data_IF_806247267444
#
_entry.id   IF_806247267444
#
_cell.length_a   1.000
_cell.length_b   1.000
_cell.length_c   1.000
_cell.angle_alpha   90.00
_cell.angle_beta   90.00
_cell.angle_gamma   90.00
#
_symmetry.space_group_name_H-M   'P 1'
#
loop_
_entity.id
_entity.type
_entity.pdbx_description
1 polymer ?
#
# COMPACT_ATOMS: atom_id res chain seq x y z
N UNK A 1 -40.81 19.45 -55.52
CA UNK A 1 -38.73 19.85 -54.73
C UNK A 1 -38.45 19.45 -53.97
N UNK A 2 -39.48 19.52 -53.07
CA UNK A 2 -39.40 20.08 -51.45
C UNK A 2 -39.10 18.58 -50.87
N UNK A 3 -40.24 17.56 -51.28
CA UNK A 3 -39.92 16.22 -50.38
C UNK A 3 -38.92 15.53 -50.49
N UNK A 4 -38.05 15.91 -51.71
CA UNK A 4 -36.39 14.93 -51.54
C UNK A 4 -35.75 15.42 -50.57
N UNK A 5 -35.48 16.66 -50.41
CA UNK A 5 -34.72 16.99 -49.08
C UNK A 5 -34.89 16.53 -47.75
N UNK A 6 -36.17 16.61 -47.37
CA UNK A 6 -36.01 16.04 -45.67
C UNK A 6 -35.93 14.62 -45.58
N UNK A 7 -36.22 13.53 -46.58
CA UNK A 7 -35.73 12.47 -46.47
C UNK A 7 -33.92 12.26 -46.12
N UNK A 8 -33.32 13.44 -46.69
CA UNK A 8 -31.50 13.10 -46.53
C UNK A 8 -31.01 13.92 -45.11
N UNK A 9 -32.03 14.81 -44.38
CA UNK A 9 -31.53 15.23 -43.00
C UNK A 9 -31.64 14.27 -42.00
N UNK A 10 -33.15 13.53 -42.39
CA UNK A 10 -33.09 12.41 -40.83
C UNK A 10 -31.97 11.73 -41.25
N UNK A 11 -31.40 10.87 -41.83
CA UNK A 11 -30.48 10.05 -42.33
C UNK A 11 -29.53 10.43 -41.57
N UNK A 12 -29.25 11.80 -42.00
CA UNK A 12 -27.65 12.67 -41.41
C UNK A 12 -27.88 12.76 -39.68
N UNK A 13 -29.10 12.90 -39.33
CA UNK A 13 -29.24 13.50 -38.28
C UNK A 13 -28.91 12.23 -37.54
N UNK A 14 -29.35 11.04 -38.15
CA UNK A 14 -29.40 9.89 -37.54
C UNK A 14 -28.11 8.77 -37.22
N UNK A 15 -27.39 9.11 -38.42
CA UNK A 15 -25.79 9.06 -38.33
C UNK A 15 -25.04 10.21 -37.57
N UNK A 16 -25.11 11.05 -37.32
CA UNK A 16 -24.20 11.83 -36.29
C UNK A 16 -24.90 11.38 -34.44
N UNK A 17 -26.02 11.00 -34.83
CA UNK A 17 -26.24 10.44 -33.02
C UNK A 17 -25.54 9.31 -33.35
N UNK A 18 -25.73 8.41 -33.61
CA UNK A 18 -25.09 6.75 -34.01
C UNK A 18 -23.50 7.37 -33.36
N UNK A 19 -23.10 8.24 -34.17
CA UNK A 19 -21.48 8.30 -34.03
C UNK A 19 -20.96 9.03 -33.05
N UNK A 20 -21.49 10.24 -32.58
CA UNK A 20 -21.58 10.67 -31.12
C UNK A 20 -22.14 9.71 -30.00
N UNK A 21 -22.60 8.82 -29.70
CA UNK A 21 -23.33 7.73 -29.40
C UNK A 21 -21.81 6.81 -29.31
N UNK A 22 -21.42 6.59 -30.18
CA UNK A 22 -20.06 5.61 -30.38
C UNK A 22 -18.84 6.20 -29.74
N UNK A 23 -18.46 7.30 -30.15
CA UNK A 23 -17.31 8.17 -29.75
C UNK A 23 -17.28 7.90 -27.75
N UNK A 24 -19.09 8.55 -27.37
CA UNK A 24 -19.35 8.25 -25.87
C UNK A 24 -19.24 7.23 -25.20
N UNK A 25 -19.73 5.96 -25.36
CA UNK A 25 -19.28 4.62 -25.37
C UNK A 25 -17.60 4.65 -25.27
N UNK A 26 -17.04 4.43 -25.92
CA UNK A 26 -15.22 5.08 -25.66
C UNK A 26 -15.02 5.27 -24.85
N UNK A 27 -15.23 6.71 -24.58
CA UNK A 27 -14.86 7.78 -23.23
C UNK A 27 -15.09 7.05 -22.28
N UNK A 28 -16.84 6.76 -22.37
CA UNK A 28 -16.99 5.65 -21.03
C UNK A 28 -16.28 4.56 -20.40
N UNK A 29 -15.78 3.82 -21.46
CA UNK A 29 -15.07 2.49 -20.94
C UNK A 29 -13.03 3.24 -20.69
N UNK A 30 -13.24 4.52 -20.89
CA UNK A 30 -11.69 4.76 -20.45
C UNK A 30 -11.46 5.11 -19.05
N UNK A 31 -13.06 6.03 -18.82
CA UNK A 31 -13.39 6.74 -17.45
C UNK A 31 -13.23 6.02 -16.19
N UNK A 32 -14.02 4.57 -16.79
CA UNK A 32 -14.24 3.31 -16.08
C UNK A 32 -13.51 2.20 -15.74
N UNK A 33 -12.53 2.77 -17.06
CA UNK A 33 -11.30 1.74 -16.65
C UNK A 33 -9.99 2.55 -15.43
N UNK A 34 -10.05 3.99 -15.64
CA UNK A 34 -9.49 4.72 -14.88
C UNK A 34 -10.29 4.55 -13.66
N UNK A 35 -11.50 4.58 -13.13
CA UNK A 35 -11.75 4.22 -11.85
C UNK A 35 -11.25 3.39 -11.12
N UNK A 36 -11.73 2.07 -12.25
CA UNK A 36 -11.47 0.74 -11.69
C UNK A 36 -10.17 0.22 -11.29
N UNK A 37 -8.92 1.55 -12.00
CA UNK A 37 -7.28 0.89 -11.78
C UNK A 37 -7.20 1.85 -10.20
N UNK A 38 -7.87 2.80 -10.23
CA UNK A 38 -7.93 3.75 -8.96
C UNK A 38 -8.62 3.16 -7.49
N UNK A 39 -9.31 2.59 -7.85
CA UNK A 39 -10.59 1.79 -6.92
C UNK A 39 -9.76 0.38 -6.16
N UNK A 40 -8.43 -0.16 -7.24
CA UNK A 40 -8.40 -1.50 -7.08
C UNK A 40 -6.77 -1.02 -6.35
N UNK A 41 -6.07 -0.16 -6.78
CA UNK A 41 -4.71 0.42 -5.98
C UNK A 41 -3.93 0.21 -7.08
N UNK A 42 -4.00 0.19 -8.26
CA UNK A 42 -2.72 0.65 -9.41
C UNK A 42 -2.25 1.13 -9.61
N UNK A 43 -0.98 1.01 -9.30
CA UNK A 43 0.20 2.32 -9.25
C UNK A 43 -0.11 3.24 -10.41
N UNK A 44 0.01 4.69 -10.09
CA UNK A 44 -0.40 6.17 -10.33
C UNK A 44 0.00 6.31 -11.70
N UNK A 45 1.53 6.15 -11.92
CA UNK A 45 2.32 5.92 -13.10
C UNK A 45 1.87 5.06 -14.32
N UNK A 46 1.64 3.67 -14.25
CA UNK A 46 1.21 3.23 -14.75
C UNK A 46 -0.56 3.61 -15.50
N UNK A 47 -1.21 3.71 -14.64
CA UNK A 47 -2.70 4.76 -14.75
C UNK A 47 -2.37 5.08 -16.21
N UNK A 48 -1.51 6.72 -16.39
CA UNK A 48 -1.54 7.33 -17.27
C UNK A 48 -0.96 6.68 -18.32
N UNK A 49 0.21 5.82 -18.27
CA UNK A 49 0.56 4.92 -19.74
C UNK A 49 -0.62 3.80 -20.64
N UNK A 50 -1.30 3.23 -19.27
CA UNK A 50 -2.47 2.27 -20.04
C UNK A 50 -3.52 3.36 -20.60
N UNK A 51 -4.01 4.29 -19.88
CA UNK A 51 -5.00 4.99 -20.31
C UNK A 51 -5.07 5.46 -21.80
N UNK A 52 -3.68 6.36 -21.72
CA UNK A 52 -2.78 6.66 -23.14
C UNK A 52 -2.60 5.89 -24.09
N UNK A 53 -2.18 4.34 -23.84
CA UNK A 53 -2.41 3.20 -24.86
C UNK A 53 -3.63 2.80 -25.22
N UNK A 54 -5.08 2.88 -24.14
CA UNK A 54 -5.96 2.91 -24.62
C UNK A 54 -7.01 4.10 -25.25
N UNK A 55 -6.26 5.22 -25.25
CA UNK A 55 -6.41 6.23 -26.23
C UNK A 55 -6.27 6.15 -27.91
N UNK A 56 -5.31 5.24 -28.01
CA UNK A 56 -4.74 4.95 -29.64
C UNK A 56 -5.77 4.19 -29.89
N UNK A 57 -6.06 3.12 -29.03
CA UNK A 57 -6.87 2.59 -29.22
C UNK A 57 -8.41 2.36 -29.31
N UNK A 58 -8.57 3.20 -28.96
CA UNK A 58 -10.33 3.71 -29.29
C UNK A 58 -10.33 5.08 -30.13
N UNK A 59 -9.39 5.13 -30.96
CA UNK A 59 -8.81 6.54 -31.87
C UNK A 59 -9.61 8.10 -31.34
N UNK A 60 -9.35 7.99 -30.12
CA UNK A 60 -9.24 9.06 -29.28
C UNK A 60 -7.91 10.12 -28.62
N UNK A 61 -8.33 11.12 -28.75
CA UNK A 61 -7.23 11.90 -28.28
C UNK A 61 -7.63 12.19 -27.22
N UNK A 62 -6.46 12.91 -26.07
CA UNK A 62 -6.26 13.38 -24.90
C UNK A 62 -5.12 13.42 -24.21
N UNK A 63 -4.76 13.81 -23.05
CA UNK A 63 -4.29 13.81 -22.11
C UNK A 63 -4.23 13.23 -20.72
N UNK A 64 -3.98 12.40 -20.26
CA UNK A 64 -4.17 11.92 -18.51
C UNK A 64 -3.25 12.88 -17.68
N UNK A 65 -3.67 13.19 -16.71
CA UNK A 65 -2.83 13.62 -15.37
C UNK A 65 -3.30 12.87 -14.13
N UNK A 66 -2.12 12.53 -13.38
CA UNK A 66 -2.42 12.15 -12.05
C UNK A 66 -2.04 12.97 -11.04
N UNK A 67 -2.90 13.05 -9.87
CA UNK A 67 -3.00 13.77 -8.60
C UNK A 67 -3.02 12.76 -7.38
N UNK A 68 -2.35 12.80 -6.67
CA UNK A 68 -2.83 12.04 -5.46
C UNK A 68 -4.55 12.04 -5.11
N UNK A 69 -4.88 10.61 -5.21
CA UNK A 69 -6.69 10.32 -4.88
C UNK A 69 -7.38 10.91 -5.81
N UNK A 70 -7.18 11.57 -6.98
CA UNK A 70 -7.33 11.81 -8.24
C UNK A 70 -6.93 12.15 -9.81
N UNK A 71 -7.52 11.52 -10.89
CA UNK A 71 -7.09 11.52 -12.00
C UNK A 71 -7.78 12.67 -13.04
N UNK A 72 -7.47 13.65 -13.59
CA UNK A 72 -7.76 14.51 -14.86
C UNK A 72 -7.53 13.68 -15.84
N UNK A 73 -8.53 13.25 -16.39
CA UNK A 73 -8.86 12.58 -17.98
C UNK A 73 -9.19 14.00 -18.66
N UNK A 74 -8.08 14.06 -19.64
CA UNK A 74 -8.44 15.05 -20.84
C UNK A 74 -8.98 14.98 -21.74
N UNK A 75 -10.04 15.08 -22.91
CA UNK A 75 -10.00 14.24 -24.08
C UNK A 75 -10.13 15.83 -25.23
N UNK A 76 -9.97 15.76 -26.25
CA UNK A 76 -9.65 16.68 -27.26
C UNK A 76 -10.58 15.76 -28.76
N UNK A 77 -11.61 16.48 -29.06
CA UNK A 77 -12.14 16.15 -30.27
C UNK A 77 -10.81 16.84 -30.81
N UNK A 78 -10.69 15.83 -32.39
CA UNK A 78 -9.89 16.10 -33.69
C UNK A 78 -11.04 17.29 -34.06
N UNK A 79 -10.22 18.90 -34.62
CA UNK A 79 -11.13 19.48 -35.01
C UNK A 79 -12.01 18.85 -36.51
N UNK A 80 -13.18 19.37 -36.68
CA UNK A 80 -13.99 19.33 -37.20
C UNK A 80 -13.70 19.97 -38.36
N UNK A 81 -13.59 19.87 -39.96
CA UNK A 81 -13.28 20.10 -41.25
C UNK A 81 -14.69 21.35 -41.54
N UNK A 82 -15.56 20.88 -40.74
CA UNK A 82 -16.68 22.10 -41.51
C UNK A 82 -16.72 23.15 -40.31
N UNK A 83 -16.38 23.13 -39.34
CA UNK A 83 -16.22 23.99 -38.45
C UNK A 83 -14.48 23.90 -37.16
N UNK A 84 -13.69 24.63 -37.79
CA UNK A 84 -12.82 24.51 -37.19
C UNK A 84 -12.39 25.52 -35.97
N UNK A 85 -13.36 25.87 -35.68
CA UNK A 85 -13.49 26.99 -34.54
C UNK A 85 -13.90 26.12 -33.12
N UNK A 86 -15.07 25.07 -33.26
CA UNK A 86 -15.23 24.07 -32.00
C UNK A 86 -14.74 23.28 -31.71
N UNK A 87 -13.12 23.46 -31.32
CA UNK A 87 -12.18 22.62 -30.50
C UNK A 87 -12.51 22.75 -29.20
N UNK A 88 -13.41 21.59 -28.71
CA UNK A 88 -13.91 21.30 -27.15
C UNK A 88 -13.07 20.60 -26.72
N UNK A 89 -12.47 20.66 -25.43
CA UNK A 89 -11.74 19.98 -24.78
C UNK A 89 -12.71 19.73 -23.84
N UNK A 90 -12.67 18.54 -23.15
CA UNK A 90 -13.56 18.33 -22.18
C UNK A 90 -12.67 17.04 -20.93
N UNK A 91 -12.70 17.87 -19.82
CA UNK A 91 -12.06 17.52 -18.86
C UNK A 91 -12.54 16.60 -17.52
N UNK A 92 -13.01 15.51 -17.47
CA UNK A 92 -13.70 14.74 -16.27
C UNK A 92 -12.17 14.27 -15.11
N UNK A 93 -12.82 14.56 -14.41
CA UNK A 93 -12.30 14.24 -12.41
C UNK A 93 -12.68 12.97 -12.32
N UNK A 94 -11.69 12.02 -11.87
CA UNK A 94 -12.09 10.46 -11.47
C UNK A 94 -11.56 10.24 -10.26
N UNK A 95 -12.38 10.23 -9.19
CA UNK A 95 -11.85 9.92 -7.85
C UNK A 95 -12.13 9.22 -7.44
N UNK A 96 -11.59 7.87 -6.70
CA UNK A 96 -11.44 6.93 -6.25
C UNK A 96 -9.90 6.41 -5.32
N UNK A 97 -10.17 5.04 -4.01
CA UNK A 97 -9.03 5.14 -3.61
C UNK A 97 -9.44 3.94 -3.09
N UNK A 98 -8.43 3.00 -3.53
CA UNK A 98 -9.14 1.57 -2.93
C UNK A 98 -7.67 0.28 -2.91
N UNK A 99 -7.89 -0.45 -2.09
CA UNK A 99 -6.50 -1.52 -2.92
C UNK A 99 -7.68 -3.39 -2.89
N UNK A 100 -7.35 -3.74 -3.73
CA UNK A 100 -7.58 -5.23 -3.89
C UNK A 100 -7.19 -5.75 -5.24
N UNK A 101 -6.65 -6.65 -4.67
CA UNK A 101 -5.37 -7.20 -5.41
C UNK A 101 -6.12 -8.13 -6.35
N UNK A 102 -6.73 -8.63 -6.17
CA UNK A 102 -7.44 -9.85 -6.80
C UNK A 102 -8.38 -8.99 -7.93
N UNK A 103 -9.20 -8.14 -7.74
CA UNK A 103 -9.95 -7.27 -8.46
C UNK A 103 -8.80 -6.84 -9.89
N UNK A 104 -8.41 -6.05 -9.07
CA UNK A 104 -6.93 -5.33 -10.06
C UNK A 104 -6.27 -6.30 -10.98
N UNK A 105 -5.99 -7.27 -10.71
CA UNK A 105 -5.76 -8.43 -11.71
C UNK A 105 -6.66 -8.04 -12.82
N UNK A 106 -7.92 -9.14 -12.49
CA UNK A 106 -9.21 -8.91 -13.47
C UNK A 106 -9.74 -7.92 -13.98
N UNK A 107 -9.53 -6.41 -13.81
CA UNK A 107 -9.72 -5.12 -14.92
C UNK A 107 -8.41 -5.05 -15.73
N UNK A 108 -7.48 -5.65 -15.38
CA UNK A 108 -5.89 -5.36 -15.90
C UNK A 108 -6.14 -6.83 -16.92
N UNK A 109 -6.58 -7.44 -17.10
CA UNK A 109 -7.07 -8.61 -17.87
C UNK A 109 -8.11 -8.13 -19.00
N UNK A 110 -9.27 -7.58 -18.34
CA UNK A 110 -9.86 -6.81 -19.57
C UNK A 110 -9.41 -5.75 -20.48
N UNK A 111 -8.43 -4.77 -19.93
CA UNK A 111 -7.90 -3.87 -20.56
C UNK A 111 -6.87 -4.74 -21.50
N UNK A 112 -5.91 -5.57 -21.03
CA UNK A 112 -5.46 -6.30 -21.88
C UNK A 112 -6.12 -6.71 -23.37
N UNK A 113 -6.99 -7.50 -22.88
CA UNK A 113 -8.39 -7.64 -24.25
C UNK A 113 -8.78 -6.83 -25.06
N UNK A 114 -9.13 -5.69 -24.20
CA UNK A 114 -9.33 -4.42 -25.44
C UNK A 114 -8.19 -4.00 -25.95
N UNK A 115 -6.93 -3.88 -25.32
CA UNK A 115 -5.26 -3.34 -26.09
C UNK A 115 -5.19 -4.22 -27.15
N UNK A 116 -5.41 -5.68 -27.07
CA UNK A 116 -5.21 -6.46 -28.08
C UNK A 116 -6.10 -6.58 -29.48
N UNK A 117 -7.61 -6.25 -29.51
CA UNK A 117 -8.78 -6.47 -30.28
C UNK A 117 -9.45 -7.10 -29.69
N UNK A 118 -9.24 -7.83 -29.02
CA UNK A 118 -10.39 -9.15 -28.67
C UNK A 118 -11.26 -9.57 -28.12
N UNK A 119 -11.77 -7.85 -27.73
CA UNK A 119 -13.41 -7.68 -27.62
C UNK A 119 -13.60 -6.23 -27.71
N UNK A 120 -14.87 -6.02 -28.19
CA UNK A 120 -15.94 -4.59 -28.27
C UNK A 120 -15.58 -3.80 -27.41
N UNK A 121 -15.87 -2.50 -27.49
CA UNK A 121 -16.21 -1.98 -26.41
C UNK A 121 -17.03 -1.75 -25.54
N UNK A 122 -18.11 -1.99 -26.09
CA UNK A 122 -19.48 -2.47 -25.06
C UNK A 122 -19.18 -3.62 -24.20
N UNK A 123 -19.12 -4.82 -24.97
CA UNK A 123 -18.44 -6.30 -23.73
C UNK A 123 -17.49 -5.89 -23.28
N UNK A 124 -16.23 -4.86 -23.21
CA UNK A 124 -15.74 -4.57 -22.26
C UNK A 124 -15.90 -4.02 -21.04
N UNK A 125 -16.90 -3.09 -21.40
CA UNK A 125 -17.76 -2.41 -20.48
C UNK A 125 -18.42 -3.12 -19.56
N UNK A 126 -19.14 -3.99 -20.04
CA UNK A 126 -20.04 -4.76 -18.99
C UNK A 126 -19.35 -5.62 -18.31
N UNK A 127 -18.32 -6.34 -19.57
CA UNK A 127 -17.42 -7.45 -18.21
C UNK A 127 -16.49 -6.66 -17.19
N UNK A 128 -16.56 -4.88 -16.79
CA UNK A 128 -15.92 -4.42 -16.48
C UNK A 128 -17.25 -3.61 -15.55
N UNK A 129 -18.01 -3.65 -15.53
CA UNK A 129 -19.11 -3.29 -14.63
C UNK A 129 -19.36 -4.16 -13.87
N UNK A 130 -19.57 -5.41 -14.25
CA UNK A 130 -19.60 -6.88 -13.85
C UNK A 130 -18.45 -6.99 -12.45
N UNK A 131 -17.14 -7.09 -12.88
CA UNK A 131 -16.44 -6.57 -12.04
C UNK A 131 -16.62 -5.55 -11.14
N UNK A 132 -16.97 -4.43 -10.94
CA UNK A 132 -17.18 -3.44 -10.56
C UNK A 132 -18.68 -3.92 -9.39
N UNK A 133 -19.70 -4.07 -9.91
CA UNK A 133 -20.79 -4.15 -8.66
C UNK A 133 -20.51 -5.82 -8.09
N UNK A 134 -19.38 -6.42 -8.62
CA UNK A 134 -19.52 -8.09 -8.06
C UNK A 134 -19.24 -7.72 -6.38
N UNK A 135 -19.68 -8.54 -5.64
CA UNK A 135 -19.09 -8.87 -3.92
C UNK A 135 -17.97 -8.72 -4.09
N UNK A 136 -17.39 -8.43 -2.80
CA UNK A 136 -15.99 -8.58 -2.68
C UNK A 136 -15.49 -9.63 -2.12
N UNK A 137 -14.46 -10.64 -2.63
CA UNK A 137 -14.69 -11.99 -2.51
C UNK A 137 -14.41 -12.22 -0.94
N UNK A 138 -13.36 -11.78 -0.37
CA UNK A 138 -13.81 -11.81 1.33
C UNK A 138 -14.01 -10.43 1.46
N UNK A 139 -15.48 -11.24 2.82
CA UNK A 139 -16.17 -9.92 3.38
C UNK A 139 -15.15 -9.20 4.36
N UNK A 140 -15.78 -8.22 4.77
CA UNK A 140 -14.80 -7.30 5.58
C UNK A 140 -14.83 -8.13 7.08
N UNK A 141 -16.05 -8.74 7.72
CA UNK A 141 -15.44 -9.85 8.75
C UNK A 141 -14.62 -10.42 8.79
N UNK A 142 -14.08 -11.48 8.04
CA UNK A 142 -13.56 -12.52 7.95
C UNK A 142 -11.98 -11.52 7.69
N UNK A 143 -11.95 -10.60 7.35
CA UNK A 143 -10.71 -10.12 7.02
C UNK A 143 -9.72 -9.45 8.39
N UNK A 144 -10.90 -9.19 9.48
CA UNK A 144 -10.59 -9.37 11.01
C UNK A 144 -9.70 -9.98 11.74
N UNK A 145 -9.93 -11.25 11.62
CA UNK A 145 -9.16 -12.45 12.21
C UNK A 145 -7.58 -12.49 12.02
N UNK A 146 -7.69 -12.31 10.07
CA UNK A 146 -6.34 -12.46 9.46
C UNK A 146 -5.56 -10.95 9.85
N UNK A 147 -5.70 -10.18 10.39
CA UNK A 147 -5.07 -8.78 10.80
C UNK A 147 -4.29 -9.55 12.22
N UNK A 148 -5.39 -10.26 13.08
CA UNK A 148 -4.76 -10.55 14.45
C UNK A 148 -3.59 -11.85 14.47
N UNK A 149 -3.85 -12.89 12.84
CA UNK A 149 -2.67 -14.23 12.89
C UNK A 149 -1.51 -13.28 12.34
N UNK A 150 -1.62 -11.77 11.13
CA UNK A 150 -0.65 -11.77 11.16
C UNK A 150 0.28 -10.78 11.88
N UNK A 151 -0.14 -10.28 12.79
CA UNK A 151 0.33 -9.42 14.00
C UNK A 151 0.88 -10.51 15.03
N UNK A 152 0.38 -11.59 15.33
CA UNK A 152 0.82 -12.39 15.96
C UNK A 152 2.18 -13.05 15.68
N UNK A 153 2.34 -13.33 14.15
CA UNK A 153 3.24 -13.93 13.15
C UNK A 153 4.68 -12.75 13.52
N UNK A 154 3.96 -11.58 13.60
CA UNK A 154 4.91 -10.18 13.23
C UNK A 154 5.60 -10.14 14.38
N UNK A 155 5.16 -10.38 16.06
CA UNK A 155 5.54 -10.37 17.28
C UNK A 155 6.58 -11.46 17.12
N UNK A 156 6.74 -11.97 16.73
CA UNK A 156 8.05 -13.39 16.59
C UNK A 156 9.19 -13.18 15.21
N UNK A 157 8.91 -12.78 14.25
CA UNK A 157 9.77 -12.66 13.36
C UNK A 157 10.49 -10.78 12.78
N UNK A 158 9.58 -9.75 13.49
CA UNK A 158 9.88 -8.53 13.49
C UNK A 158 10.51 -8.15 14.65
N UNK A 159 9.93 -7.80 15.33
CA UNK A 159 9.61 -7.74 16.74
C UNK A 159 10.54 -8.23 18.01
N UNK A 160 11.30 -10.06 17.69
CA UNK A 160 11.67 -10.26 18.60
C UNK A 160 11.21 -11.10 19.75
N UNK A 161 9.78 -11.11 19.87
CA UNK A 161 8.94 -11.58 21.04
C UNK A 161 8.70 -12.86 21.19
N UNK A 162 8.61 -13.47 22.23
CA UNK A 162 8.36 -14.36 22.46
C UNK A 162 7.23 -15.43 22.08
N UNK A 163 6.69 -16.59 22.37
CA UNK A 163 5.62 -17.54 22.39
C UNK A 163 4.48 -17.15 23.49
N UNK A 164 5.08 -16.41 24.10
CA UNK A 164 3.87 -16.19 25.49
C UNK A 164 3.27 -14.79 24.60
N UNK A 165 3.94 -13.94 23.79
CA UNK A 165 3.52 -12.14 23.53
C UNK A 165 2.69 -12.68 22.42
N UNK A 166 2.66 -13.68 21.73
CA UNK A 166 1.48 -14.13 20.22
C UNK A 166 0.27 -13.86 20.57
N UNK A 167 -0.49 -14.68 21.67
CA UNK A 167 -1.81 -14.62 21.74
C UNK A 167 -2.66 -13.31 21.74
N UNK A 168 -1.45 -12.51 22.97
CA UNK A 168 -1.81 -11.09 23.05
C UNK A 168 -1.78 -10.16 21.66
N UNK A 169 -0.44 -10.42 21.27
CA UNK A 169 -0.89 -9.84 19.76
C UNK A 169 -1.27 -10.14 19.01
N UNK A 170 -2.21 -11.32 19.07
CA UNK A 170 -3.67 -11.46 18.01
C UNK A 170 -4.73 -10.87 18.31
N UNK A 171 -4.77 -10.79 19.71
CA UNK A 171 -5.97 -10.11 19.93
C UNK A 171 -6.10 -8.64 19.93
N UNK A 172 -4.88 -7.73 20.28
CA UNK A 172 -4.57 -6.59 19.76
C UNK A 172 -4.50 -6.45 18.27
N UNK A 173 -4.41 -7.33 17.64
CA UNK A 173 -4.20 -6.76 15.81
C UNK A 173 -5.37 -7.33 15.57
N UNK A 174 -6.24 -8.23 15.93
CA UNK A 174 -8.03 -7.96 15.85
C UNK A 174 -8.61 -7.18 16.32
N UNK A 175 -8.13 -6.23 17.29
CA UNK A 175 -8.72 -5.06 17.77
C UNK A 175 -8.16 -3.54 16.53
N UNK A 176 -7.53 -4.29 16.46
CA UNK A 176 -6.78 -2.77 14.95
C UNK A 176 -7.68 -3.26 14.00
N UNK A 177 -7.99 -4.78 13.61
CA UNK A 177 -8.46 -4.93 12.56
C UNK A 177 -9.76 -4.60 12.16
N UNK A 178 -10.69 -4.52 13.36
CA UNK A 178 -12.07 -3.70 13.55
C UNK A 178 -12.13 -2.53 13.26
N UNK A 179 -11.46 -1.56 14.04
CA UNK A 179 -11.13 -0.39 13.77
C UNK A 179 -10.76 0.13 12.59
N UNK A 180 -9.98 -0.72 12.08
CA UNK A 180 -9.57 -0.42 10.57
C UNK A 180 -10.77 -0.81 9.26
N UNK A 181 -11.26 -1.67 9.55
CA UNK A 181 -12.19 -2.48 8.46
C UNK A 181 -13.57 -2.07 8.75
N UNK A 182 -13.70 -2.06 9.90
CA UNK A 182 -15.47 -1.98 10.58
C UNK A 182 -15.61 -0.29 10.74
N UNK A 183 -14.65 -0.06 11.83
CA UNK A 183 -15.01 1.43 12.67
C UNK A 183 -15.01 2.32 11.35
N UNK A 184 -13.72 2.74 10.68
CA UNK A 184 -13.26 3.21 10.11
C UNK A 184 -14.18 3.74 8.62
N UNK A 185 -15.00 2.73 8.08
CA UNK A 185 -15.97 2.61 6.85
C UNK A 185 -17.11 3.35 7.37
N UNK A 186 -17.32 2.88 8.56
CA UNK A 186 -18.83 3.56 8.98
C UNK A 186 -18.47 4.80 9.45
N UNK A 187 -17.51 5.43 9.98
CA UNK A 187 -17.29 6.69 10.61
C UNK A 187 -16.04 7.60 9.27
N UNK A 188 -16.38 8.22 8.00
CA UNK A 188 -15.79 9.04 7.83
C UNK A 188 -14.50 9.98 9.04
N UNK A 189 -14.88 10.57 9.32
CA UNK A 189 -14.60 11.52 10.95
C UNK A 189 -13.50 10.54 11.75
N UNK A 190 -13.74 9.58 11.82
CA UNK A 190 -12.95 8.26 12.55
C UNK A 190 -11.43 8.34 11.98
N UNK A 191 -11.96 7.65 10.33
CA UNK A 191 -11.14 7.45 9.65
C UNK A 191 -9.97 8.26 9.33
N UNK A 192 -9.72 9.26 9.84
CA UNK A 192 -9.01 10.46 9.90
C UNK A 192 -8.10 10.32 11.34
N UNK A 193 -8.61 10.29 12.11
CA UNK A 193 -7.97 9.82 13.53
C UNK A 193 -7.84 8.33 14.20
N UNK A 194 -7.86 7.62 12.57
CA UNK A 194 -7.63 5.63 12.96
C UNK A 194 -6.00 5.35 13.43
N UNK A 195 -4.93 6.16 12.79
CA UNK A 195 -3.69 5.73 13.55
C UNK A 195 -2.94 6.25 14.53
N UNK A 196 -3.33 6.97 14.88
CA UNK A 196 -3.26 7.89 16.66
C UNK A 196 -4.08 7.29 17.45
N UNK A 197 -5.50 6.59 17.16
CA UNK A 197 -6.33 6.19 18.53
C UNK A 197 -5.94 4.97 18.24
N UNK A 198 -5.71 4.00 17.25
CA UNK A 198 -5.42 2.55 17.11
C UNK A 198 -3.76 2.16 17.68
N UNK A 199 -3.26 2.90 17.71
CA UNK A 199 -1.86 2.98 18.43
C UNK A 199 -1.71 3.41 19.90
N UNK A 200 -2.75 4.44 20.26
CA UNK A 200 -3.06 4.69 21.72
C UNK A 200 -3.15 3.82 22.64
N UNK A 201 -4.50 2.70 21.43
CA UNK A 201 -5.33 1.50 22.69
C UNK A 201 -4.34 0.57 22.62
N UNK A 202 -3.78 0.20 21.63
CA UNK A 202 -2.70 -1.14 21.65
C UNK A 202 -1.72 -1.03 22.53
N UNK A 203 -0.70 0.31 21.97
CA UNK A 203 0.10 0.70 23.18
C UNK A 203 -0.30 0.69 24.65
N UNK A 204 -1.38 0.95 25.03
CA UNK A 204 -1.70 1.14 26.65
C UNK A 204 -1.99 -0.42 26.96
N UNK A 205 -2.75 -1.09 26.31
CA UNK A 205 -3.18 -2.34 26.68
C UNK A 205 -1.39 -3.06 26.11
N UNK A 206 -0.80 -3.11 25.78
CA UNK A 206 0.34 -3.81 25.76
C UNK A 206 1.31 -3.79 26.84
N UNK A 207 0.98 -2.03 27.18
CA UNK A 207 1.96 -1.67 28.60
C UNK A 207 1.14 -2.81 29.72
N UNK A 208 -0.26 -2.22 29.79
CA UNK A 208 -0.58 -2.58 31.00
C UNK A 208 -0.10 -4.28 30.79
N UNK A 209 -0.77 -4.97 29.71
CA UNK A 209 -0.07 -6.79 29.85
C UNK A 209 1.32 -6.89 30.57
N UNK A 210 2.36 -5.80 30.14
CA UNK A 210 3.87 -6.60 30.17
C UNK A 210 4.03 -5.64 31.48
N UNK A 211 3.07 -4.95 31.77
CA UNK A 211 3.25 -4.57 33.84
C UNK A 211 3.07 -6.03 34.43
N UNK A 212 2.63 -7.08 33.91
CA UNK A 212 1.56 -8.41 34.50
C UNK A 212 2.90 -9.03 34.72
N UNK A 213 3.62 -9.07 36.30
CA UNK A 213 4.69 -9.44 36.48
C UNK A 213 5.43 -9.07 37.94
N UNK A 214 5.28 -7.68 38.34
CA UNK A 214 5.63 -6.95 39.37
C UNK A 214 7.11 -6.55 39.43
N UNK A 215 7.59 -5.26 39.92
CA UNK A 215 9.16 -5.01 39.76
C UNK A 215 9.46 -4.26 38.43
N UNK A 216 9.10 -3.91 37.52
CA UNK A 216 9.57 -3.22 36.77
C UNK A 216 9.85 -3.60 35.66
N UNK A 217 10.14 -4.69 35.84
CA UNK A 217 11.41 -5.95 34.71
C UNK A 217 10.03 -6.86 33.94
N UNK A 218 10.08 -7.20 32.57
CA UNK A 218 9.33 -7.68 31.66
C UNK A 218 9.63 -9.33 31.62
N UNK A 219 9.18 -9.49 33.13
CA UNK A 219 9.56 -10.96 33.39
C UNK A 219 8.41 -11.89 32.29
N UNK A 220 7.06 -11.74 32.22
CA UNK A 220 6.25 -12.66 31.44
C UNK A 220 6.19 -12.23 29.61
N UNK A 221 5.59 -10.87 29.39
CA UNK A 221 5.43 -10.34 28.03
C UNK A 221 6.36 -8.98 27.97
N UNK A 222 6.34 -8.50 26.76
CA UNK A 222 7.24 -7.81 25.92
C UNK A 222 6.45 -6.40 25.50
N UNK A 223 6.40 -5.48 26.11
CA UNK A 223 5.87 -4.27 25.50
C UNK A 223 6.15 -4.11 24.36
N UNK A 224 7.39 -4.09 23.87
CA UNK A 224 7.86 -3.63 22.71
C UNK A 224 7.41 -4.37 21.90
N UNK A 225 7.41 -6.02 21.19
CA UNK A 225 7.20 -6.35 20.57
C UNK A 225 6.03 -6.86 20.76
N UNK A 226 4.81 -6.88 21.51
CA UNK A 226 3.04 -6.52 21.32
C UNK A 226 2.80 -5.56 20.97
N UNK A 227 3.21 -4.35 21.28
CA UNK A 227 3.02 -2.74 21.18
C UNK A 227 2.90 -2.83 19.33
N UNK A 228 3.97 -3.11 18.49
CA UNK A 228 4.83 -2.60 17.48
C UNK A 228 4.36 -3.99 16.46
N UNK A 229 3.64 -4.97 16.93
CA UNK A 229 3.08 -6.21 16.30
C UNK A 229 1.74 -6.22 15.78
N UNK A 230 0.70 -5.49 16.98
CA UNK A 230 -0.36 -4.97 17.31
C UNK A 230 -0.70 -3.79 15.54
N UNK A 231 0.31 -3.11 15.59
CA UNK A 231 0.16 -2.23 14.49
C UNK A 231 0.86 -2.61 12.88
N UNK A 232 1.44 -3.64 13.27
CA UNK A 232 2.22 -3.65 12.13
C UNK A 232 1.49 -3.80 10.72
N UNK A 233 0.25 -4.18 10.62
CA UNK A 233 -0.78 -4.26 9.78
C UNK A 233 -1.16 -2.87 9.23
N UNK A 234 -1.10 -1.79 9.93
CA UNK A 234 -1.15 -0.27 9.77
C UNK A 234 -0.04 0.20 9.11
N UNK A 235 0.78 -0.02 9.49
CA UNK A 235 2.43 0.39 8.80
C UNK A 235 2.14 1.05 7.21
N UNK A 236 2.44 2.10 6.96
CA UNK A 236 2.00 2.76 5.90
C UNK A 236 3.30 2.00 4.48
N UNK A 237 3.25 1.27 4.27
CA UNK A 237 4.25 0.58 3.52
C UNK A 237 3.73 0.17 1.85
N UNK A 238 2.87 -0.18 2.18
CA UNK A 238 2.30 0.27 0.67
C UNK A 238 2.20 1.79 -0.04
N UNK A 239 2.43 2.60 0.90
CA UNK A 239 2.21 4.01 0.82
C UNK A 239 3.46 4.67 0.22
N UNK A 240 4.27 4.13 1.00
CA UNK A 240 6.22 4.13 1.09
C UNK A 240 6.46 3.33 -0.08
N UNK A 241 5.68 2.41 -0.80
CA UNK A 241 6.03 1.23 -2.01
C UNK A 241 5.36 2.45 -3.16
N UNK A 242 4.43 3.11 -3.38
CA UNK A 242 3.88 3.48 -4.37
C UNK A 242 4.18 4.67 -4.49
N UNK A 243 4.57 5.52 -3.66
CA UNK A 243 5.73 7.01 -3.60
C UNK A 243 6.93 6.93 -3.90
N UNK A 244 7.63 5.33 -3.88
CA UNK A 244 8.77 5.22 -4.82
C UNK A 244 8.85 4.70 -5.99
N UNK A 245 8.23 4.06 -6.14
CA UNK A 245 7.80 3.63 -7.96
C UNK A 245 7.33 4.81 -8.77
N UNK A 246 6.65 5.63 -7.98
CA UNK A 246 6.06 7.30 -8.70
C UNK A 246 7.50 7.89 -8.97
N UNK A 247 8.08 8.54 -7.58
CA UNK A 247 8.99 8.58 -7.77
C UNK A 247 10.28 8.26 -8.91
N UNK A 248 10.28 6.51 -9.47
CA UNK A 248 11.06 6.32 -10.50
C UNK A 248 10.39 6.79 -11.70
N UNK A 249 9.10 6.91 -11.60
CA UNK A 249 8.35 7.30 -13.07
C UNK A 249 8.44 8.68 -13.56
N UNK A 250 8.97 9.22 -12.26
CA UNK A 250 9.13 10.75 -12.80
C UNK A 250 7.96 11.49 -12.42
N UNK A 251 7.08 10.56 -11.75
CA UNK A 251 6.06 11.19 -11.37
C UNK A 251 5.98 12.45 -9.98
N UNK A 252 6.97 13.15 -10.15
CA UNK A 252 7.35 13.46 -8.72
C UNK A 252 6.27 14.11 -7.93
N UNK A 253 5.25 14.63 -8.41
CA UNK A 253 3.98 15.49 -7.34
C UNK A 253 3.48 14.57 -7.03
N UNK A 254 3.28 13.23 -7.29
CA UNK A 254 2.51 12.19 -6.63
C UNK A 254 3.23 11.40 -5.88
N UNK A 255 4.05 11.13 -6.50
CA UNK A 255 5.67 10.23 -5.03
C UNK A 255 5.90 11.24 -4.19
N UNK A 256 6.29 12.25 -4.35
CA UNK A 256 6.86 13.10 -3.07
C UNK A 256 5.84 13.04 -2.14
N UNK A 257 4.53 13.45 -2.61
CA UNK A 257 3.25 13.81 -1.82
C UNK A 257 3.00 12.70 -1.28
N UNK A 258 2.85 10.98 -1.66
CA UNK A 258 2.93 10.33 -1.24
C UNK A 258 4.35 9.56 0.17
N UNK A 259 5.07 10.01 -0.05
CA UNK A 259 6.26 9.73 1.18
C UNK A 259 6.25 10.76 2.04
N UNK A 260 6.27 11.71 1.37
CA UNK A 260 6.16 12.77 3.05
C UNK A 260 5.22 12.31 3.45
N UNK A 261 3.56 11.89 3.44
CA UNK A 261 2.78 11.45 3.96
C UNK A 261 2.84 10.33 5.05
N UNK A 262 3.75 9.08 4.40
CA UNK A 262 4.01 8.22 5.52
C UNK A 262 4.90 8.63 6.29
N UNK A 263 5.87 9.20 6.05
CA UNK A 263 6.93 10.25 7.23
C UNK A 263 6.13 10.75 7.99
N UNK A 264 4.71 11.46 7.95
CA UNK A 264 4.07 11.95 9.11
C UNK A 264 3.20 11.16 9.16
N UNK A 265 2.22 9.72 8.71
CA UNK A 265 1.27 8.68 9.42
C UNK A 265 2.59 8.26 10.56
N UNK A 266 3.57 8.06 10.16
CA UNK A 266 4.65 7.20 10.98
C UNK A 266 4.96 8.16 12.17
N UNK A 267 5.04 9.61 11.92
CA UNK A 267 5.09 9.89 13.30
C UNK A 267 3.77 9.94 14.34
N UNK A 268 2.95 9.59 13.66
CA UNK A 268 1.42 9.68 14.32
C UNK A 268 1.47 8.52 14.74
N UNK A 269 1.79 7.42 14.38
CA UNK A 269 2.16 6.18 15.03
C UNK A 269 2.88 6.41 16.13
N UNK A 270 3.97 6.62 16.01
CA UNK A 270 5.12 7.34 17.22
C UNK A 270 4.56 7.75 18.41
N UNK A 271 3.92 8.71 18.13
CA UNK A 271 3.62 9.46 19.03
C UNK A 271 1.91 8.93 19.53
N UNK A 272 1.14 8.04 18.89
CA UNK A 272 0.06 7.15 19.68
C UNK A 272 0.53 6.56 20.59
N UNK A 273 1.94 5.47 19.99
CA UNK A 273 2.29 4.46 21.02
C UNK A 273 2.95 5.23 22.21
N UNK A 274 3.86 6.28 22.09
CA UNK A 274 4.55 6.71 22.93
C UNK A 274 3.19 7.27 24.08
N UNK A 275 2.18 7.85 23.67
CA UNK A 275 1.24 8.54 24.51
C UNK A 275 0.28 7.53 25.14
N UNK A 276 0.07 6.28 24.47
CA UNK A 276 -1.33 5.50 25.11
C UNK A 276 -0.06 4.71 25.94
N UNK A 277 1.07 4.40 26.01
CA UNK A 277 2.40 3.84 26.82
C UNK A 277 2.36 4.46 28.33
N UNK A 278 2.72 6.14 28.54
CA UNK A 278 2.72 7.01 29.04
C UNK A 278 1.35 7.43 30.12
N UNK A 279 0.29 7.10 29.44
CA UNK A 279 -1.21 7.01 29.90
C UNK A 279 -1.09 6.03 30.90
N UNK A 280 -0.70 4.51 31.07
CA UNK A 280 -0.92 3.73 31.79
C UNK A 280 0.49 4.02 32.66
N UNK A 281 1.47 4.37 32.35
CA UNK A 281 2.93 4.60 33.06
C UNK A 281 2.18 5.84 34.50
N UNK A 282 1.54 6.85 34.49
CA UNK A 282 0.88 7.52 34.64
C UNK A 282 -0.12 6.69 36.04
N UNK A 283 -0.95 5.51 35.93
CA UNK A 283 -1.98 4.88 35.90
C UNK A 283 -1.28 3.98 37.19
N UNK A 284 -0.01 3.36 36.80
CA UNK A 284 0.52 2.25 37.53
C UNK A 284 2.02 2.40 37.95
N UNK A 285 2.10 2.73 39.11
CA UNK A 285 3.99 3.31 39.79
C UNK A 285 4.61 1.92 39.41
N UNK A 286 4.31 0.81 38.50
CA UNK A 286 5.22 -0.76 38.52
C UNK A 286 5.47 -0.76 37.02
N UNK A 287 4.63 0.17 36.49
CA UNK A 287 5.04 -0.13 35.45
C UNK A 287 6.22 -0.19 34.42
N UNK A 288 6.35 -1.16 33.81
CA UNK A 288 7.74 -1.62 32.45
C UNK A 288 8.11 -0.29 32.00
N UNK A 289 9.45 0.09 32.08
CA UNK A 289 9.89 1.02 31.47
C UNK A 289 10.99 0.90 30.27
N UNK A 290 11.59 -0.53 30.32
CA UNK A 290 12.19 -0.90 28.96
C UNK A 290 11.59 -0.94 27.90
N UNK A 291 12.06 -0.84 26.60
CA UNK A 291 11.40 -0.98 25.24
C UNK A 291 11.96 -2.77 24.78
N UNK A 292 12.73 -2.70 25.26
CA UNK A 292 14.10 -4.17 25.00
C UNK A 292 13.63 -5.70 25.74
N UNK A 293 13.20 -6.97 24.73
CA UNK A 293 12.83 -7.60 25.27
C UNK A 293 14.18 -8.66 25.71
N UNK A 294 13.47 -8.84 26.64
CA UNK A 294 14.33 -10.14 27.80
C UNK A 294 14.69 -11.47 26.91
N UNK A 295 13.61 -11.95 26.57
CA UNK A 295 13.84 -13.08 25.66
C UNK A 295 13.12 -12.82 24.32
N UNK A 296 13.91 -14.00 23.57
CA UNK A 296 13.59 -14.07 22.17
C UNK A 296 13.37 -15.85 21.88
N UNK A 297 12.70 -15.73 20.49
CA UNK A 297 12.67 -17.15 20.32
C UNK A 297 13.97 -17.40 19.32
N UNK A 298 14.39 -18.56 19.18
CA UNK A 298 15.26 -18.90 18.22
C UNK A 298 14.80 -18.59 16.66
N UNK A 299 15.98 -17.91 16.16
CA UNK A 299 15.89 -17.37 14.58
C UNK A 299 15.20 -18.36 13.67
N UNK A 300 15.66 -19.48 13.42
CA UNK A 300 15.25 -20.74 13.05
C UNK A 300 13.56 -20.67 12.37
N UNK A 301 12.78 -19.92 13.84
CA UNK A 301 11.58 -20.17 13.17
C UNK A 301 10.92 -19.18 12.42
N UNK A 302 11.74 -18.15 12.18
CA UNK A 302 11.48 -17.04 11.26
C UNK A 302 10.84 -17.82 9.87
N UNK A 303 11.65 -18.82 9.81
CA UNK A 303 11.90 -19.71 7.89
C UNK A 303 10.03 -20.12 7.80
N UNK A 304 9.39 -20.43 8.99
CA UNK A 304 7.75 -20.50 8.98
C UNK A 304 7.25 -19.56 8.84
N UNK A 305 7.56 -18.47 9.95
CA UNK A 305 6.50 -17.27 10.29
C UNK A 305 6.39 -16.51 9.95
N UNK A 306 7.23 -16.34 8.60
CA UNK A 306 7.36 -15.18 7.14
C UNK A 306 6.73 -15.58 6.45
N UNK A 307 6.63 -16.80 6.05
CA UNK A 307 5.77 -17.13 5.16
C UNK A 307 4.42 -17.04 5.22
N UNK A 308 4.02 -17.61 6.81
CA UNK A 308 2.79 -17.29 7.38
C UNK A 308 2.25 -16.35 6.92
N UNK A 309 3.01 -15.14 7.70
CA UNK A 309 2.82 -13.68 7.27
C UNK A 309 2.15 -13.07 6.48
N UNK A 310 3.33 -13.43 5.18
CA UNK A 310 2.47 -13.11 3.99
C UNK A 310 1.52 -13.64 3.50
N UNK A 311 1.05 -14.99 3.64
CA UNK A 311 0.26 -15.68 3.48
C UNK A 311 -1.10 -14.70 4.16
N UNK A 312 -1.33 -14.47 5.63
CA UNK A 312 -1.97 -13.84 6.08
C UNK A 312 -2.28 -11.97 5.45
N UNK A 313 -1.17 -11.67 5.12
CA UNK A 313 -1.35 -10.22 4.47
C UNK A 313 -1.65 -10.33 2.66
N UNK A 314 -1.44 -11.64 2.06
CA UNK A 314 -2.03 -11.32 0.92
C UNK A 314 -3.63 -11.37 0.80
N UNK A 315 -4.64 -12.33 2.06
CA UNK A 315 -5.52 -12.29 2.51
C UNK A 315 -6.23 -11.15 2.67
N UNK A 316 -5.42 -10.04 4.14
CA UNK A 316 -5.74 -8.70 3.84
C UNK A 316 -5.66 -8.08 2.88
N UNK A 317 -4.85 -8.28 1.43
CA UNK A 317 -4.51 -7.59 0.74
C UNK A 317 -5.64 -8.11 -0.53
N UNK A 318 -6.21 -8.76 -0.31
CA UNK A 318 -7.84 -9.46 -1.27
C UNK A 318 -6.65 -10.26 -2.24
N UNK A 319 -5.72 -10.71 -1.92
CA UNK A 319 -5.27 -11.62 -3.11
C UNK A 319 -5.83 -12.77 -3.33
N UNK A 320 -6.37 -13.33 -4.34
CA UNK A 320 -7.04 -14.68 -5.00
C UNK A 320 -6.21 -15.42 -4.28
N UNK A 321 -6.63 -16.49 -3.37
CA UNK A 321 -6.02 -18.01 -3.42
C UNK A 321 -4.65 -18.28 -4.40
N UNK A 322 -4.79 -18.72 -5.84
CA UNK A 322 -3.95 -18.57 -6.84
C UNK A 322 -3.26 -17.72 -6.85
N UNK A 323 -2.62 -16.36 -6.31
CA UNK A 323 -1.19 -15.35 -6.08
C UNK A 323 -0.84 -15.61 -5.01
N UNK A 324 -1.59 -16.08 -3.83
CA UNK A 324 -0.49 -16.02 -2.68
C UNK A 324 0.30 -17.02 -2.42
N UNK A 325 0.35 -18.21 -2.67
CA UNK A 325 1.68 -19.13 -3.75
C UNK A 325 2.75 -18.31 -3.78
N UNK A 326 2.64 -17.64 -5.04
CA UNK A 326 3.65 -16.53 -5.65
C UNK A 326 4.02 -15.92 -4.93
N UNK A 327 3.34 -14.80 -4.05
CA UNK A 327 3.51 -13.72 -3.24
C UNK A 327 4.32 -14.40 -2.19
N UNK A 328 4.07 -15.51 -1.81
CA UNK A 328 4.81 -16.28 -0.33
C UNK A 328 6.14 -16.49 -0.64
N UNK A 329 6.37 -17.36 -1.81
CA UNK A 329 7.61 -17.61 -2.09
C UNK A 329 8.63 -15.99 -2.43
N UNK A 330 7.88 -15.39 -3.64
CA UNK A 330 8.79 -14.14 -3.73
C UNK A 330 9.39 -13.48 -2.01
N UNK A 331 8.56 -13.17 -1.59
CA UNK A 331 8.67 -12.63 -0.04
C UNK A 331 9.47 -13.06 0.76
N UNK A 332 9.22 -14.64 1.00
CA UNK A 332 9.96 -15.49 1.99
C UNK A 332 11.40 -15.15 1.34
N UNK A 333 11.88 -14.90 0.10
CA UNK A 333 13.10 -14.89 -0.74
C UNK A 333 13.54 -13.81 -0.60
N UNK A 334 12.89 -12.68 -0.76
CA UNK A 334 13.62 -11.48 0.03
C UNK A 334 13.69 -10.99 1.05
N UNK A 335 12.92 -11.58 2.07
CA UNK A 335 13.22 -11.92 3.42
C UNK A 335 14.70 -12.28 3.97
N UNK A 336 15.02 -13.90 3.35
CA UNK A 336 15.64 -14.24 3.46
C UNK A 336 17.21 -13.97 2.99
N UNK A 337 17.11 -13.25 1.60
CA UNK A 337 18.21 -12.15 1.65
C UNK A 337 18.49 -11.02 2.22
N UNK A 338 17.24 -10.58 3.04
CA UNK A 338 17.38 -9.03 4.21
C UNK A 338 18.50 -10.01 5.51
N UNK A 339 17.67 -10.89 5.65
CA UNK A 339 18.06 -11.62 6.92
C UNK A 339 19.70 -12.05 7.08
N UNK A 340 19.95 -12.74 5.61
CA UNK A 340 21.91 -12.93 5.54
C UNK A 340 22.05 -11.36 5.16
N UNK A 341 21.96 -10.25 4.83
CA UNK A 341 22.73 -8.90 4.65
C UNK A 341 23.09 -8.30 5.86
N UNK A 342 21.39 -8.43 6.19
CA UNK A 342 21.86 -7.40 7.77
C UNK A 342 22.80 -8.36 8.73
N UNK A 343 23.13 -9.15 8.84
CA UNK A 343 23.59 -10.27 9.30
C UNK A 343 25.46 -9.03 9.50
N UNK A 344 25.97 -8.64 8.16
CA UNK A 344 27.18 -8.43 7.53
C UNK A 344 27.21 -7.24 7.49
N UNK A 345 26.07 -6.31 7.18
CA UNK A 345 25.95 -4.95 6.55
C UNK A 345 25.15 -4.11 7.52
N UNK A 346 24.68 -2.55 7.17
CA UNK A 346 23.65 -1.77 7.80
C UNK A 346 22.45 -2.30 7.19
N UNK A 347 21.39 -1.85 7.85
CA UNK A 347 19.91 -2.27 7.40
C UNK A 347 19.21 -1.67 6.53
N UNK A 348 20.27 -0.96 5.95
CA UNK A 348 19.73 0.08 4.71
C UNK A 348 20.43 -0.82 3.24
N UNK A 349 21.67 -1.27 3.34
CA UNK A 349 22.25 -2.15 2.65
C UNK A 349 21.30 -3.37 2.45
N UNK A 350 20.50 -4.26 3.32
CA UNK A 350 20.08 -5.23 3.77
C UNK A 350 18.47 -5.34 3.02
N UNK A 351 17.85 -3.77 3.27
CA UNK A 351 16.90 -3.28 2.65
C UNK A 351 16.81 -3.53 0.89
N UNK A 352 17.88 -2.36 0.55
CA UNK A 352 18.31 -2.69 -0.66
C UNK A 352 18.56 -3.73 -1.32
N UNK A 353 18.91 -4.67 -0.45
CA UNK A 353 19.29 -6.03 -1.29
C UNK A 353 18.10 -6.60 -1.12
N UNK A 354 17.03 -6.85 -0.39
CA UNK A 354 16.00 -7.69 -0.43
C UNK A 354 15.04 -6.71 -1.38
N UNK A 355 14.82 -5.62 -1.33
CA UNK A 355 13.98 -5.04 -2.45
C UNK A 355 14.64 -5.13 -4.12
N UNK A 356 16.02 -5.30 -4.24
CA UNK A 356 16.31 -6.24 -5.54
C UNK A 356 15.94 -7.12 -5.48
N UNK A 357 15.62 -8.09 -4.95
CA UNK A 357 15.35 -9.46 -5.25
C UNK A 357 14.38 -9.81 -5.73
N UNK A 358 13.34 -8.92 -4.71
CA UNK A 358 12.28 -9.15 -4.95
C UNK A 358 11.69 -8.31 -5.68
N UNK A 359 12.33 -7.30 -6.72
CA UNK A 359 11.89 -6.72 -7.98
C UNK A 359 12.29 -7.55 -8.77
N UNK A 360 13.32 -8.47 -8.88
CA UNK A 360 13.96 -9.35 -10.26
C UNK A 360 13.28 -10.25 -10.37
N UNK A 361 12.39 -11.21 -8.61
CA UNK A 361 11.87 -12.07 -8.80
C UNK A 361 10.37 -11.53 -10.08
N UNK A 362 9.95 -10.51 -9.10
CA UNK A 362 8.19 -9.87 -9.75
C UNK A 362 8.53 -9.65 -11.22
N UNK A 363 9.89 -8.84 -11.60
CA UNK A 363 10.03 -9.11 -13.38
C UNK A 363 10.38 -10.32 -14.14
N UNK A 364 11.00 -11.04 -13.71
CA UNK A 364 11.00 -12.57 -14.08
C UNK A 364 9.61 -12.83 -14.48
N UNK A 365 8.97 -13.22 -13.10
CA UNK A 365 7.96 -13.97 -13.45
C UNK A 365 7.00 -12.98 -14.04
N UNK A 366 6.39 -11.55 -14.30
CA UNK A 366 5.91 -10.93 -15.51
C UNK A 366 6.64 -11.32 -16.75
N UNK A 367 7.54 -11.22 -17.15
CA UNK A 367 7.89 -11.72 -18.28
C UNK A 367 7.69 -12.89 -18.90
N UNK A 368 7.86 -14.31 -17.76
CA UNK A 368 7.49 -15.53 -18.40
C UNK A 368 6.16 -15.88 -18.50
N UNK A 369 5.29 -15.53 -17.79
CA UNK A 369 3.45 -16.20 -17.71
C UNK A 369 2.90 -14.59 -17.86
N UNK A 370 3.34 -13.55 -18.09
CA UNK A 370 2.71 -12.11 -18.97
C UNK A 370 1.62 -11.70 -17.47
N UNK A 371 2.25 -12.00 -16.50
CA UNK A 371 1.62 -11.62 -15.69
C UNK A 371 1.44 -10.10 -14.87
N UNK A 372 0.67 -9.78 -14.31
CA UNK A 372 0.64 -8.88 -13.55
C UNK A 372 2.16 -8.60 -12.48
N UNK A 373 2.95 -7.80 -12.90
CA UNK A 373 3.94 -7.86 -11.84
C UNK A 373 3.80 -7.35 -10.34
N UNK A 374 3.01 -6.21 -10.22
CA UNK A 374 2.39 -5.63 -9.26
C UNK A 374 2.11 -6.25 -8.10
N UNK A 375 1.10 -7.21 -8.76
CA UNK A 375 0.08 -8.20 -7.37
C UNK A 375 1.21 -9.21 -7.01
N UNK A 376 2.03 -9.56 -7.55
CA UNK A 376 2.73 -10.79 -7.21
C UNK A 376 3.84 -10.26 -6.32
N UNK A 377 4.11 -8.86 -6.34
CA UNK A 377 4.95 -8.39 -5.35
C UNK A 377 4.73 -7.58 -4.03
N UNK A 378 3.35 -6.80 -4.30
CA UNK A 378 2.88 -6.02 -2.71
C UNK A 378 3.23 -7.11 -1.92
N UNK A 379 2.67 -8.05 -1.39
CA UNK A 379 2.44 -8.62 -0.35
C UNK A 379 3.83 -8.41 0.58
N UNK A 380 4.91 -9.10 -0.81
CA UNK A 380 6.36 -8.70 -0.45
C UNK A 380 6.45 -8.12 0.14
N UNK A 381 6.26 -6.72 -0.01
CA UNK A 381 6.80 -5.56 0.27
C UNK A 381 6.34 -4.73 1.82
N UNK A 382 5.42 -5.36 1.94
CA UNK A 382 4.39 -5.35 3.05
C UNK A 382 5.31 -6.00 4.26
N UNK A 383 6.46 -6.90 3.59
CA UNK A 383 7.06 -7.74 4.81
C UNK A 383 8.03 -7.04 5.21
N UNK A 384 9.02 -6.42 3.69
CA UNK A 384 10.19 -5.36 4.11
C UNK A 384 10.11 -4.30 5.03
N UNK A 385 9.29 -3.69 4.74
CA UNK A 385 8.59 -2.03 5.37
C UNK A 385 8.96 -2.62 7.40
N UNK A 386 7.79 -3.08 7.56
CA UNK A 386 8.34 -3.28 9.09
C UNK A 386 10.01 -4.25 9.48
N UNK A 387 10.20 -5.24 8.75
CA UNK A 387 11.69 -5.46 8.57
C UNK A 387 12.67 -4.24 8.70
N UNK A 388 12.61 -3.16 7.70
CA UNK A 388 13.52 -2.11 7.83
C UNK A 388 13.41 -1.38 8.93
N UNK A 389 12.31 -1.05 9.80
CA UNK A 389 11.88 -0.16 10.85
C UNK A 389 12.22 -1.09 12.25
N UNK A 390 11.98 -2.26 12.09
CA UNK A 390 12.49 -3.31 13.49
C UNK A 390 14.14 -3.18 13.51
N UNK A 391 14.82 -3.25 12.70
CA UNK A 391 16.17 -3.31 12.42
C UNK A 391 17.18 -1.86 12.97
N UNK A 392 15.77 -0.77 12.72
CA UNK A 392 16.33 0.44 13.61
C UNK A 392 16.37 0.82 14.62
N UNK A 393 15.89 -0.22 15.42
CA UNK A 393 15.03 0.22 16.82
C UNK A 393 13.45 0.21 16.89
N UNK A 394 12.67 0.18 15.86
CA UNK A 394 11.33 0.04 16.27
C UNK A 394 10.87 1.34 16.27
N UNK A 395 9.60 1.56 16.21
CA UNK A 395 8.73 3.11 16.57
C UNK A 395 8.89 3.26 18.10
N UNK A 396 9.46 2.57 18.83
CA UNK A 396 9.45 2.53 20.31
C UNK A 396 10.51 3.14 20.36
N UNK A 397 11.69 3.23 19.85
CA UNK A 397 12.37 4.01 20.05
C UNK A 397 12.80 5.47 20.58
N UNK A 398 11.14 5.94 20.11
CA UNK A 398 11.19 7.40 20.52
C UNK A 398 10.40 7.51 22.02
N UNK A 399 10.02 6.47 23.00
CA UNK A 399 9.54 6.68 24.21
C UNK A 399 10.13 7.56 25.38
N UNK A 400 11.42 7.74 25.44
CA UNK A 400 12.58 7.62 26.49
C UNK A 400 11.92 9.49 26.86
N UNK A 401 11.50 10.13 26.36
CA UNK A 401 10.45 11.36 26.39
C UNK A 401 9.53 11.26 27.47
N UNK A 402 9.69 11.89 28.99
CA UNK A 402 8.61 11.69 29.56
C UNK A 402 7.31 13.09 29.49
N UNK A 403 6.23 12.78 29.18
CA UNK A 403 5.07 13.60 28.52
C UNK A 403 3.89 14.03 29.67
N UNK A 404 4.00 13.76 30.85
CA UNK A 404 3.64 13.68 31.83
C UNK A 404 4.15 14.20 33.15
N UNK A 405 5.26 14.25 32.87
CA UNK A 405 6.11 14.76 33.94
C UNK A 405 7.32 16.05 33.57
N UNK A 406 5.84 16.94 33.50
CA UNK A 406 6.73 18.30 33.90
C UNK A 406 7.32 19.76 34.98
N UNK A 407 6.82 18.27 35.99
CA UNK A 407 7.56 19.20 37.31
C UNK A 407 8.56 19.53 37.92
N UNK A 408 9.95 18.77 37.23
CA UNK A 408 11.17 18.59 37.63
C UNK A 408 12.47 18.95 36.65
N UNK A 409 13.31 19.93 37.17
CA UNK A 409 14.54 20.37 35.17
C UNK A 409 15.13 19.56 34.76
N UNK A 410 15.38 17.69 35.66
CA UNK A 410 15.59 16.68 35.21
C UNK A 410 14.57 16.30 33.81
N UNK A 411 13.46 16.46 34.02
CA UNK A 411 12.53 15.89 32.80
C UNK A 411 12.24 16.89 31.74
N UNK A 412 12.71 18.34 32.08
CA UNK A 412 12.98 19.04 30.74
C UNK A 412 14.21 19.16 30.08
N UNK A 413 15.19 18.65 30.59
CA UNK A 413 16.77 18.37 29.87
C UNK A 413 16.41 16.99 29.49
N UNK A 414 15.62 15.52 30.07
CA UNK A 414 15.88 14.49 29.41
C UNK A 414 14.71 14.73 27.95
N UNK A 415 13.71 15.78 28.03
CA UNK A 415 12.70 16.19 26.92
C UNK A 415 13.89 16.55 25.77
N UNK A 416 14.83 17.62 26.01
CA UNK A 416 15.36 18.56 24.97
C UNK A 416 16.26 17.44 24.72
N UNK A 417 17.29 16.67 25.29
CA UNK A 417 18.76 15.41 24.76
C UNK A 417 17.97 14.36 23.80
N UNK A 418 16.44 14.39 24.28
CA UNK A 418 15.81 13.18 23.68
C UNK A 418 14.81 13.88 22.09
N UNK A 419 14.62 15.06 21.96
CA UNK A 419 13.63 15.27 20.67
C UNK A 419 14.41 14.59 19.81
N UNK A 420 15.30 14.23 19.36
CA UNK A 420 15.57 13.98 18.26
C UNK A 420 15.81 12.37 18.09
N UNK A 421 15.44 11.91 19.41
CA UNK A 421 14.76 10.39 19.13
C UNK A 421 13.49 9.70 19.24
N UNK A 422 12.61 11.25 19.49
CA UNK A 422 11.17 11.47 19.25
C UNK A 422 10.65 11.54 17.78
N UNK A 423 11.80 12.57 16.96
CA UNK A 423 11.57 12.20 15.27
C UNK A 423 12.18 10.99 14.90
N UNK A 424 12.92 10.63 15.12
CA UNK A 424 13.77 9.82 14.65
C UNK A 424 13.76 7.84 13.93
N UNK A 425 11.74 8.18 14.27
CA UNK A 425 11.04 7.25 13.77
C UNK A 425 10.63 7.70 11.80
N UNK A 426 10.47 9.29 12.20
CA UNK A 426 10.45 9.60 10.50
C UNK A 426 11.80 9.45 9.79
N UNK A 427 12.56 9.48 10.47
CA UNK A 427 14.00 9.45 9.79
C UNK A 427 14.00 7.74 9.24
N UNK A 428 13.85 6.97 10.37
CA UNK A 428 14.08 5.45 9.77
C UNK A 428 12.83 5.48 8.42
N UNK A 429 11.68 5.52 8.35
CA UNK A 429 10.61 4.89 7.48
C UNK A 429 11.55 6.37 6.06
N UNK A 430 11.82 7.91 6.15
CA UNK A 430 12.75 8.07 4.83
C UNK A 430 13.89 6.93 4.50
N UNK A 431 14.92 6.28 5.25
CA UNK A 431 15.78 5.16 4.87
C UNK A 431 15.47 4.16 4.43
N UNK A 432 14.07 3.62 4.90
CA UNK A 432 13.66 2.79 4.61
C UNK A 432 13.12 2.53 2.92
N UNK A 433 12.42 3.53 3.08
CA UNK A 433 12.14 4.49 1.84
C UNK A 433 13.01 4.09 0.22
N UNK A 434 13.80 5.09 1.11
CA UNK A 434 15.24 4.90 -0.05
C UNK A 434 16.22 3.58 -0.16
N UNK A 435 16.13 3.22 0.51
CA UNK A 435 16.80 1.26 0.18
C UNK A 435 15.52 0.75 -0.27
N UNK A 436 14.61 0.73 -0.14
CA UNK A 436 13.73 0.13 -1.34
C UNK A 436 13.67 0.89 -2.79
N UNK A 437 13.09 1.60 -2.97
CA UNK A 437 13.53 2.37 -3.68
C UNK A 437 14.61 1.99 -4.77
N UNK A 438 15.78 2.22 -4.20
CA UNK A 438 16.74 2.03 -4.86
C UNK A 438 17.12 0.07 -5.55
N UNK A 439 16.59 -0.29 -4.46
CA UNK A 439 16.81 -1.79 -4.69
C UNK A 439 15.71 -1.77 -5.74
N UNK A 440 14.50 -1.54 -5.77
CA UNK A 440 13.63 -2.14 -7.10
C UNK A 440 14.26 -0.90 -8.27
N UNK A 441 14.66 0.00 -8.21
CA UNK A 441 15.23 0.67 -9.41
C UNK A 441 16.08 0.06 -10.31
N UNK A 442 17.26 -0.70 -9.41
CA UNK A 442 18.28 -1.44 -9.72
C UNK A 442 17.73 -2.85 -10.60
N UNK A 443 16.48 -3.38 -9.59
CA UNK A 443 16.26 -4.39 -10.39
C UNK A 443 15.71 -4.35 -11.71
N UNK A 444 14.94 -3.32 -11.89
CA UNK A 444 14.44 -2.59 -13.17
C UNK A 444 15.19 -2.69 -14.39
N UNK A 445 16.41 -2.12 -14.20
CA UNK A 445 17.73 -1.61 -14.76
C UNK A 445 18.26 -3.27 -15.04
N UNK A 446 18.29 -3.66 -14.26
CA UNK A 446 19.07 -5.52 -14.24
C UNK A 446 18.05 -6.49 -15.59
N UNK A 447 17.29 -6.54 -15.37
CA UNK A 447 15.77 -6.92 -15.45
C UNK A 447 15.76 -6.74 -17.58
N UNK A 448 15.71 -5.67 -17.66
CA UNK A 448 15.24 -5.17 -18.85
C UNK A 448 16.39 -3.72 -19.40
N UNK A 449 18.08 -4.22 -19.29
CA UNK A 449 18.86 -3.05 -19.63
C UNK A 449 19.23 -2.42 -20.65
N UNK A 450 18.28 -2.77 -22.25
CA UNK A 450 18.13 -2.12 -23.45
C UNK A 450 16.78 -1.73 -23.89
N UNK A 451 15.90 -1.67 -22.59
CA UNK A 451 14.59 -1.15 -22.77
C UNK A 451 13.87 -1.70 -23.71
N UNK A 452 12.86 -2.14 -23.58
CA UNK A 452 11.54 -2.95 -24.74
C UNK A 452 11.23 -2.12 -26.09
N UNK A 453 11.54 -1.84 -26.87
CA UNK A 453 11.13 -0.70 -28.12
C UNK A 453 9.33 -0.45 -28.30
N UNK A 454 9.28 -1.87 -28.53
CA UNK A 454 7.26 -1.75 -29.21
C UNK A 454 6.23 -1.97 -27.96
N UNK A 455 6.66 -1.76 -26.43
CA UNK A 455 5.48 -1.90 -25.65
C UNK A 455 5.68 -1.23 -24.23
N UNK A 456 5.10 -0.63 -23.67
CA UNK A 456 5.01 0.18 -22.50
C UNK A 456 5.91 -1.12 -21.51
N UNK A 457 7.06 -0.38 -20.80
CA UNK A 457 8.06 -1.07 -19.98
C UNK A 457 7.16 -1.80 -19.40
N UNK A 458 7.14 -3.33 -19.44
CA UNK A 458 6.09 -3.92 -18.54
C UNK A 458 7.08 -4.48 -17.15
N UNK A 459 7.52 -3.27 -16.84
CA UNK A 459 8.70 -2.72 -15.42
C UNK A 459 7.47 -2.48 -14.56
N UNK A 460 7.41 -2.33 -12.84
CA UNK A 460 7.02 -2.04 -11.86
C UNK A 460 6.29 -0.64 -12.09
#
# INVERSE_FOLDING_TARGET
MKKKIEHGTGSREAKYVAAKSDINNRRTLCLLLTYAFMLYGAPSHRIEEYILQLFKVCDLDGRINYLVGCTEVCFINPPDHNDPLTRQSYTTLVKAQGLDVGCLEEAFKIYKKVVRQEINVEEATTELMDVLNGPPYYRPWWIVPFYGLASMSACVWAYNGYWTDMPVALVLGSIVGFLQVIAAARNPLYANVLEVSAALVTSFAARAIASIGGGGSQKYFCFGAIAESSITMILPGYIVLCGALELQAKSLTAGATRLFYAVIYSLFLGYGINVGSQLWGSADAHATTSATCPRSVDPKWKIVLVPFFIAMQAVVLRSRPRQIPVQMIFGSAAYLVNYFVAANATSQVANTASALTLGMLGHLYARSRRAFAFASVVAGIMVLVPSGLSAQGGLIAGIETPLFNNGTLEAQTVYEQNLYRSFSVGAQMIQVAVGLSVGLFVSALLVYPFGRKNNALFSF
#
